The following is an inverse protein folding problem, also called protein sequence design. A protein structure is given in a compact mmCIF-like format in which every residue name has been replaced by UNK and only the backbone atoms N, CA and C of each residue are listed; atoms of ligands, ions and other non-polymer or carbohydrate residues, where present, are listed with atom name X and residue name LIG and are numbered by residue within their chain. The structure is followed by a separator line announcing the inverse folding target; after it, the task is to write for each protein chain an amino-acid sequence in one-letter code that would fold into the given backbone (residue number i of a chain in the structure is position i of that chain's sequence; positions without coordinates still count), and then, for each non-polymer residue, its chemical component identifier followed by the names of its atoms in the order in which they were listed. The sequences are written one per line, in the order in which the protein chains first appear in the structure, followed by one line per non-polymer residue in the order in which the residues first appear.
data_IF_175611033922
#
_entry.id   IF_175611033922
#
_cell.length_a   1.000
_cell.length_b   1.000
_cell.length_c   1.000
_cell.angle_alpha   90.00
_cell.angle_beta   90.00
_cell.angle_gamma   90.00
#
_symmetry.space_group_name_H-M   'P 1'
#
loop_
_entity.id
_entity.type
_entity.pdbx_description
1 polymer ?
#
# COMPACT_ATOMS: atom_id res chain seq x y z
N UNK A 1 -21.39 20.77 8.90
CA UNK A 1 -20.16 20.93 7.85
C UNK A 1 -19.02 20.55 8.51
N UNK A 2 -18.40 19.14 8.36
CA UNK A 2 -17.89 18.71 9.07
C UNK A 2 -16.36 18.85 8.36
N UNK A 3 -16.31 18.75 6.88
CA UNK A 3 -15.20 19.18 5.98
C UNK A 3 -14.81 20.27 6.35
N UNK A 4 -14.92 21.06 6.76
CA UNK A 4 -14.25 22.63 7.00
C UNK A 4 -13.52 22.52 8.75
N UNK A 5 -14.13 21.75 9.42
CA UNK A 5 -13.52 21.59 10.70
C UNK A 5 -11.97 21.35 10.76
N UNK A 6 -11.38 20.91 9.42
CA UNK A 6 -9.92 20.15 9.75
C UNK A 6 -8.61 21.51 9.14
N UNK A 7 -9.72 22.35 8.49
CA UNK A 7 -8.69 23.18 7.65
C UNK A 7 -7.82 24.47 8.67
N UNK A 8 -6.73 24.24 8.77
CA UNK A 8 -5.31 24.73 9.56
C UNK A 8 -5.65 26.29 9.40
N UNK A 9 -5.03 26.82 10.41
CA UNK A 9 -5.12 28.65 10.04
C UNK A 9 -4.02 28.39 9.07
N UNK A 10 -3.89 29.67 8.27
CA UNK A 10 -4.62 30.92 8.37
C UNK A 10 -6.37 30.93 7.63
N UNK A 11 -6.52 29.93 7.64
CA UNK A 11 -6.91 29.63 5.99
C UNK A 11 -8.63 29.33 7.36
N UNK A 12 -10.01 29.79 6.58
CA UNK A 12 -11.49 30.12 6.99
C UNK A 12 -11.63 29.27 6.28
N UNK A 13 -12.91 28.57 6.64
CA UNK A 13 -14.47 27.85 5.25
C UNK A 13 -14.55 29.03 4.16
N UNK A 14 -14.51 30.31 4.63
CA UNK A 14 -15.07 31.53 3.72
C UNK A 14 -13.82 31.56 2.71
N UNK A 15 -12.15 31.36 3.06
CA UNK A 15 -11.21 30.89 1.67
C UNK A 15 -11.15 29.77 0.91
N UNK A 16 -12.11 28.67 1.29
CA UNK A 16 -12.39 27.14 0.43
C UNK A 16 -13.16 27.64 -1.32
N UNK A 17 -12.42 27.41 -1.84
CA UNK A 17 -13.27 26.72 -3.18
C UNK A 17 -14.10 26.02 -3.55
N UNK A 18 -12.84 24.88 -3.50
CA UNK A 18 -13.50 23.48 -3.46
C UNK A 18 -13.04 22.45 -2.37
N UNK A 19 -13.96 21.66 -1.90
CA UNK A 19 -13.35 20.43 -0.95
C UNK A 19 -13.88 19.19 -1.65
N UNK A 20 -12.72 18.30 -1.16
CA UNK A 20 -13.05 16.81 -2.17
C UNK A 20 -12.26 16.15 -1.09
N UNK A 21 -13.26 15.15 -0.88
CA UNK A 21 -12.77 13.39 -0.32
C UNK A 21 -11.89 12.71 -1.09
N UNK A 22 -11.00 11.70 -0.73
CA UNK A 22 -9.73 11.17 -0.79
C UNK A 22 -10.40 9.94 0.24
N UNK A 23 -10.52 8.91 -1.45
CA UNK A 23 -10.59 7.82 -0.69
C UNK A 23 -9.67 6.72 -1.23
N UNK A 24 -9.17 5.49 -0.54
CA UNK A 24 -8.25 4.47 -1.34
C UNK A 24 -8.63 3.07 -0.64
N UNK A 25 -8.72 2.00 -1.23
CA UNK A 25 -7.79 0.86 -0.66
C UNK A 25 -9.15 0.16 0.12
N UNK A 26 -10.21 0.98 -0.12
CA UNK A 26 -11.34 0.03 0.56
C UNK A 26 -12.10 -1.88 0.57
N UNK A 27 -11.30 -2.68 -0.23
CA UNK A 27 -11.71 -3.85 -0.64
C UNK A 27 -12.78 -4.44 -0.12
N UNK A 28 -13.72 -3.61 -0.53
CA UNK A 28 -15.32 -4.44 -0.18
C UNK A 28 -15.77 -5.51 -0.82
N UNK A 29 -16.47 -6.56 -0.43
CA UNK A 29 -16.41 -6.86 0.79
C UNK A 29 -15.72 -7.89 1.52
N UNK A 30 -14.37 -8.00 0.16
CA UNK A 30 -13.27 -9.40 0.64
C UNK A 30 -12.85 -8.94 2.15
N UNK A 31 -12.64 -7.52 2.08
CA UNK A 31 -11.61 -7.19 3.49
C UNK A 31 -12.10 -6.70 4.67
N UNK A 32 -13.27 -5.50 3.70
CA UNK A 32 -13.76 -5.00 4.74
C UNK A 32 -15.40 -4.77 4.44
N UNK A 33 -16.27 -5.74 5.41
CA UNK A 33 -17.68 -5.61 5.25
C UNK A 33 -18.52 -4.75 4.67
N UNK A 34 -18.55 -3.59 5.45
CA UNK A 34 -18.86 -1.89 5.10
C UNK A 34 -18.26 -0.96 5.18
N UNK A 35 -19.06 0.20 4.63
CA UNK A 35 -18.32 1.09 4.60
C UNK A 35 -18.51 1.72 6.12
N UNK A 36 -17.14 2.18 6.87
CA UNK A 36 -17.14 2.75 8.18
C UNK A 36 -18.48 3.72 8.07
N UNK A 37 -19.39 4.01 9.19
CA UNK A 37 -20.18 5.14 9.42
C UNK A 37 -19.64 6.07 9.48
N UNK A 38 -18.48 6.46 10.04
CA UNK A 38 -17.48 7.83 10.37
C UNK A 38 -16.90 8.48 9.13
N UNK A 39 -16.96 7.88 7.84
CA UNK A 39 -16.90 7.99 6.25
C UNK A 39 -17.85 9.69 6.07
N UNK A 40 -19.36 8.23 6.33
CA UNK A 40 -20.49 9.63 5.28
C UNK A 40 -19.96 10.93 6.30
N UNK A 41 -19.88 10.94 7.66
CA UNK A 41 -19.45 11.96 8.26
C UNK A 41 -18.41 12.67 8.11
N UNK A 42 -17.17 12.39 7.60
CA UNK A 42 -15.73 12.83 6.91
C UNK A 42 -16.20 13.57 6.05
N UNK A 43 -16.71 12.52 5.30
CA UNK A 43 -17.29 13.46 3.53
C UNK A 43 -18.37 14.43 3.23
N UNK A 44 -19.37 14.56 4.49
CA UNK A 44 -20.53 15.52 4.53
C UNK A 44 -20.44 16.88 3.59
N UNK A 45 -20.57 17.02 2.67
CA UNK A 45 -20.06 18.36 2.42
C UNK A 45 -19.14 18.89 1.67
N UNK A 46 -18.92 17.61 0.63
CA UNK A 46 -17.74 17.72 0.06
C UNK A 46 -18.08 17.63 -0.86
N UNK A 47 -17.59 18.29 -2.41
CA UNK A 47 -18.12 18.90 -3.97
C UNK A 47 -17.79 17.48 -4.74
N UNK A 48 -16.87 16.79 -4.17
CA UNK A 48 -16.37 15.71 -5.26
C UNK A 48 -15.62 14.59 -4.42
N UNK A 49 -15.35 13.28 -5.09
CA UNK A 49 -15.20 12.03 -4.03
C UNK A 49 -14.20 11.80 -5.06
N UNK A 50 -12.91 11.56 -4.50
CA UNK A 50 -12.25 10.74 -5.02
C UNK A 50 -11.79 9.41 -4.61
N UNK A 51 -11.57 8.33 -5.04
CA UNK A 51 -11.05 7.14 -5.39
C UNK A 51 -10.11 6.41 -5.92
N UNK A 52 -8.94 6.02 -5.15
CA UNK A 52 -7.81 6.25 -5.69
C UNK A 52 -7.30 4.57 -6.19
N UNK A 53 -8.12 3.49 -6.17
CA UNK A 53 -8.14 2.21 -6.47
C UNK A 53 -8.58 1.38 -5.79
N UNK A 54 -8.45 0.00 -5.86
CA UNK A 54 -8.99 -1.17 -4.58
C UNK A 54 -10.34 -1.02 -4.46
N UNK A 55 -11.53 -0.68 -5.27
CA UNK A 55 -12.58 -0.47 -4.44
C UNK A 55 -13.25 -1.81 -3.74
N UNK A 56 -12.92 -2.76 -4.79
CA UNK A 56 -13.25 -4.07 -4.29
C UNK A 56 -14.44 -3.90 -5.37
N UNK A 57 -16.06 -4.18 -5.02
CA UNK A 57 -17.07 -4.10 -5.59
C UNK A 57 -17.41 -2.66 -6.05
N UNK A 58 -17.94 -2.76 -7.25
CA UNK A 58 -18.95 -1.21 -8.02
C UNK A 58 -19.54 -0.55 -7.07
N UNK A 59 -20.60 -2.21 -6.38
CA UNK A 59 -21.50 -0.99 -5.46
C UNK A 59 -20.77 -0.33 -3.59
N UNK A 60 -19.93 0.20 -3.84
CA UNK A 60 -18.84 0.84 -2.91
C UNK A 60 -19.17 2.44 -3.68
N UNK A 61 -18.89 2.48 -4.57
CA UNK A 61 -18.97 3.46 -5.82
C UNK A 61 -20.32 4.36 -5.45
N UNK A 62 -21.59 3.47 -5.64
CA UNK A 62 -22.78 3.90 -5.36
C UNK A 62 -22.95 4.64 -4.30
N UNK A 63 -22.49 3.30 -3.20
CA UNK A 63 -22.83 4.25 -2.10
C UNK A 63 -21.94 5.73 -1.24
N UNK A 64 -20.74 5.82 -2.48
CA UNK A 64 -19.98 6.94 -2.21
C UNK A 64 -21.10 8.14 -2.67
N UNK A 65 -21.60 7.43 -3.43
CA UNK A 65 -22.00 8.50 -4.99
C UNK A 65 -23.54 9.06 -3.84
N UNK A 66 -23.82 8.81 -2.87
CA UNK A 66 -25.23 9.22 -2.37
C UNK A 66 -24.53 10.14 -1.33
N UNK A 67 -23.23 10.97 -1.32
CA UNK A 67 -22.31 12.08 -0.36
C UNK A 67 -22.42 13.09 -1.60
N UNK A 68 -21.49 13.17 -2.42
CA UNK A 68 -20.67 13.48 -3.88
C UNK A 68 -21.03 12.56 -4.51
N UNK A 69 -20.66 13.73 -5.99
CA UNK A 69 -20.25 12.80 -7.58
C UNK A 69 -18.67 11.77 -7.21
N UNK A 70 -18.60 10.67 -7.70
CA UNK A 70 -17.72 10.34 -7.12
C UNK A 70 -16.57 9.93 -8.78
N UNK A 71 -15.22 10.17 -8.50
CA UNK A 71 -14.01 9.43 -9.63
C UNK A 71 -13.33 8.73 -9.15
N UNK A 72 -13.58 7.43 -9.72
CA UNK A 72 -12.39 6.54 -9.26
C UNK A 72 -11.73 5.68 -10.20
N UNK A 73 -10.52 5.09 -10.22
CA UNK A 73 -9.25 4.80 -11.14
C UNK A 73 -9.98 3.06 -10.10
N UNK A 74 -9.11 1.90 -11.36
CA UNK A 74 -9.04 0.49 -10.85
C UNK A 74 -7.57 0.86 -10.14
N UNK A 75 -7.50 -0.58 -8.97
CA UNK A 75 -6.34 -0.86 -8.79
C UNK A 75 -6.21 -2.11 -9.11
N UNK A 76 -5.08 -3.13 -8.44
CA UNK A 76 -4.51 -4.47 -8.47
C UNK A 76 -5.40 -5.42 -8.51
N UNK A 77 -6.53 -5.05 -7.29
CA UNK A 77 -7.30 -6.28 -6.71
C UNK A 77 -8.52 -6.17 -7.28
N UNK A 78 -9.12 -5.40 -8.08
CA UNK A 78 -10.26 -5.22 -9.46
C UNK A 78 -10.31 -6.45 -9.72
N UNK A 79 -11.21 -7.46 -10.26
CA UNK A 79 -12.05 -7.94 -10.98
C UNK A 79 -11.93 -7.53 -12.58
N UNK A 80 -11.49 -8.13 -13.83
CA UNK A 80 -11.43 -7.70 -14.72
C UNK A 80 -12.61 -7.80 -15.18
N UNK A 81 -13.78 -7.62 -14.39
CA UNK A 81 -15.12 -6.71 -14.73
C UNK A 81 -15.01 -5.12 -14.14
N UNK A 82 -14.97 -5.12 -12.98
CA UNK A 82 -14.54 -3.50 -12.44
C UNK A 82 -13.31 -3.20 -13.46
N UNK A 83 -12.25 -3.70 -13.60
CA UNK A 83 -11.46 -2.93 -14.74
C UNK A 83 -11.88 -2.74 -15.94
N UNK A 84 -13.03 -2.90 -16.47
CA UNK A 84 -13.58 -2.52 -17.48
C UNK A 84 -14.60 -1.20 -17.53
N UNK A 85 -14.97 -1.25 -15.79
CA UNK A 85 -15.57 -0.37 -15.79
C UNK A 85 -14.66 1.44 -15.03
N UNK A 86 -13.46 0.58 -15.00
CA UNK A 86 -12.87 2.35 -14.41
C UNK A 86 -11.51 2.01 -15.10
N UNK A 87 -11.07 3.11 -14.92
CA UNK A 87 -10.00 3.07 -15.67
C UNK A 87 -8.79 3.33 -14.92
N UNK A 88 -7.65 2.74 -15.91
CA UNK A 88 -6.35 2.72 -14.82
C UNK A 88 -5.50 3.78 -14.04
N UNK A 89 -5.71 5.17 -14.62
CA UNK A 89 -5.67 6.45 -14.47
C UNK A 89 -6.62 7.55 -14.84
N UNK A 90 -6.86 8.65 -14.07
CA UNK A 90 -7.94 9.80 -14.35
C UNK A 90 -6.66 11.25 -14.28
N UNK A 91 -6.92 11.92 -15.46
CA UNK A 91 -6.57 13.35 -14.88
C UNK A 91 -7.86 14.15 -14.96
N UNK A 92 -7.99 14.62 -13.73
CA UNK A 92 -9.20 15.24 -13.08
C UNK A 92 -8.81 17.21 -13.53
N UNK A 93 -9.93 17.83 -14.10
CA UNK A 93 -9.66 19.31 -14.28
C UNK A 93 -10.60 19.75 -13.12
N UNK A 94 -9.91 20.72 -12.27
CA UNK A 94 -11.49 21.30 -11.56
C UNK A 94 -10.60 22.94 -11.31
N UNK A 95 -11.25 24.10 -11.61
CA UNK A 95 -11.11 25.60 -11.21
C UNK A 95 -9.61 25.60 -12.11
N UNK A 96 -9.40 24.95 -13.00
CA UNK A 96 -8.31 25.39 -14.07
C UNK A 96 -6.99 24.54 -13.32
N UNK A 97 -7.19 23.96 -12.38
CA UNK A 97 -6.04 23.24 -11.76
C UNK A 97 -6.38 21.65 -12.06
N UNK A 98 -5.37 20.72 -12.14
CA UNK A 98 -5.10 19.14 -12.71
C UNK A 98 -4.91 18.30 -11.40
N UNK A 99 -5.79 17.26 -11.45
CA UNK A 99 -5.25 16.33 -10.60
C UNK A 99 -5.29 14.97 -11.10
N UNK A 100 -4.21 14.61 -11.16
CA UNK A 100 -3.69 13.24 -11.24
C UNK A 100 -4.24 11.84 -10.24
N UNK A 101 -5.57 10.57 -10.61
CA UNK A 101 -5.87 10.17 -9.58
C UNK A 101 -5.29 8.95 -10.51
N UNK A 102 -4.19 8.31 -9.89
CA UNK A 102 -3.78 6.50 -9.57
C UNK A 102 -3.62 5.88 -8.76
N UNK A 103 -4.06 4.35 -9.07
CA UNK A 103 -3.44 3.14 -7.94
C UNK A 103 -2.02 3.23 -7.62
N UNK A 104 -0.98 3.55 -8.06
CA UNK A 104 0.12 3.71 -7.79
C UNK A 104 1.05 2.00 -7.92
N UNK A 105 0.33 1.36 -8.40
CA UNK A 105 0.49 -0.05 -9.14
C UNK A 105 1.14 0.17 -10.63
N UNK A 106 1.99 -1.24 -10.77
CA UNK A 106 2.20 -1.77 -12.19
C UNK A 106 1.17 -2.65 -12.68
N UNK A 107 1.02 -2.23 -14.42
CA UNK A 107 -0.10 -3.69 -14.90
C UNK A 107 1.00 -4.65 -15.03
N UNK A 108 2.47 -4.50 -15.32
CA UNK A 108 2.94 -6.11 -15.09
C UNK A 108 3.87 -6.05 -14.24
N UNK A 109 3.50 -7.47 -13.50
CA UNK A 109 3.66 -7.96 -12.39
C UNK A 109 5.37 -7.88 -11.98
N UNK A 110 6.25 -7.95 -13.28
CA UNK A 110 7.82 -8.07 -13.13
C UNK A 110 8.41 -6.63 -12.83
N UNK A 111 7.77 -5.56 -13.01
CA UNK A 111 7.43 -4.33 -12.28
C UNK A 111 6.97 -3.91 -11.72
N UNK A 112 5.63 -4.49 -11.24
CA UNK A 112 5.19 -4.39 -9.66
C UNK A 112 6.23 -5.08 -8.55
N UNK A 113 7.01 -6.30 -8.93
CA UNK A 113 7.87 -7.04 -7.98
C UNK A 113 8.98 -5.83 -8.03
N UNK A 114 9.72 -5.60 -8.87
CA UNK A 114 10.96 -5.07 -9.13
C UNK A 114 10.72 -3.60 -8.15
N UNK A 115 9.52 -3.06 -8.61
CA UNK A 115 9.60 -1.15 -7.94
C UNK A 115 8.98 -1.66 -5.83
N UNK A 116 9.19 -3.32 -5.35
CA UNK A 116 9.12 -3.54 -4.15
C UNK A 116 10.39 -3.82 -3.45
N UNK A 117 10.99 -3.97 -4.56
CA UNK A 117 12.90 -4.66 -3.67
C UNK A 117 13.27 -3.50 -2.71
N UNK A 118 13.16 -2.02 -3.38
CA UNK A 118 13.89 -0.79 -2.56
C UNK A 118 12.70 -0.62 -1.39
N UNK A 119 13.46 -0.69 -0.42
CA UNK A 119 12.32 -0.41 0.91
C UNK A 119 12.43 1.61 1.14
N UNK A 120 13.30 2.02 0.13
CA UNK A 120 13.42 3.56 0.50
C UNK A 120 12.28 4.48 -0.16
N UNK A 121 11.99 5.30 0.52
CA UNK A 121 10.35 5.79 0.06
C UNK A 121 10.51 7.11 -0.90
N UNK A 122 11.54 7.94 -0.87
CA UNK A 122 11.46 8.67 -1.61
C UNK A 122 11.82 8.63 -3.28
N UNK A 123 12.28 7.41 -3.52
CA UNK A 123 12.54 6.91 -5.23
C UNK A 123 11.38 6.46 -5.59
N UNK A 124 10.60 6.10 -4.39
CA UNK A 124 9.01 5.27 -5.28
C UNK A 124 7.87 6.73 -4.94
N UNK A 125 8.34 7.44 -4.27
CA UNK A 125 7.46 8.99 -4.54
C UNK A 125 7.70 9.65 -5.58
N UNK A 126 9.52 9.74 -6.15
CA UNK A 126 9.62 10.08 -7.47
C UNK A 126 8.78 9.76 -8.32
N UNK A 127 8.31 8.61 -8.58
CA UNK A 127 7.42 7.85 -9.37
C UNK A 127 6.35 8.83 -9.63
N UNK A 128 5.70 8.78 -8.48
CA UNK A 128 4.68 9.21 -8.32
C UNK A 128 4.34 11.00 -9.25
N UNK A 129 5.65 11.69 -8.61
CA UNK A 129 5.56 13.31 -9.04
C UNK A 129 5.76 13.22 -10.46
N UNK A 130 7.03 12.24 -11.04
CA UNK A 130 7.57 12.17 -12.78
C UNK A 130 6.03 11.87 -13.28
N UNK A 131 5.05 10.76 -12.48
CA UNK A 131 4.04 10.98 -13.40
C UNK A 131 2.99 11.86 -13.14
N UNK A 132 3.08 12.80 -12.21
CA UNK A 132 2.43 13.62 -12.37
C UNK A 132 2.27 14.50 -13.47
N UNK A 133 3.98 14.74 -13.40
CA UNK A 133 4.75 16.25 -14.11
C UNK A 133 3.90 16.16 -15.67
N UNK A 134 4.61 14.49 -16.06
CA UNK A 134 4.39 14.06 -17.48
C UNK A 134 2.96 14.47 -17.85
N UNK A 135 1.78 14.23 -16.65
CA UNK A 135 0.52 14.30 -17.22
C UNK A 135 -0.13 15.67 -17.22
N UNK A 136 0.60 16.15 -16.31
CA UNK A 136 0.43 18.10 -16.52
C UNK A 136 -0.47 18.13 -14.97
N UNK A 137 -0.17 17.70 -14.07
CA UNK A 137 -0.94 17.84 -12.94
C UNK A 137 -0.14 18.59 -11.73
N UNK A 138 -1.09 19.04 -11.10
CA UNK A 138 -0.09 19.78 -10.11
C UNK A 138 -0.41 18.83 -8.47
N UNK A 139 -1.64 18.18 -8.60
CA UNK A 139 -1.99 17.07 -7.46
C UNK A 139 -1.67 15.56 -7.94
N UNK A 140 -1.32 14.54 -7.11
CA UNK A 140 -1.30 13.18 -7.28
C UNK A 140 -1.92 12.45 -6.22
N UNK A 141 -3.11 12.10 -6.28
CA UNK A 141 -3.73 11.51 -5.43
C UNK A 141 -3.17 9.53 -5.99
N UNK A 142 -2.90 9.04 -4.61
CA UNK A 142 -2.99 7.59 -5.16
C UNK A 142 -3.02 6.63 -3.97
N UNK A 143 -3.62 5.37 -4.22
CA UNK A 143 -3.25 3.98 -3.07
C UNK A 143 -2.44 3.26 -3.53
N UNK A 144 -2.70 2.19 -2.78
CA UNK A 144 -1.55 0.99 -3.15
C UNK A 144 -0.90 0.83 -1.90
N UNK A 145 -0.35 2.42 -1.36
CA UNK A 145 0.70 1.64 -0.27
C UNK A 145 0.49 1.52 0.87
N UNK A 146 -1.12 2.21 1.05
CA UNK A 146 -2.25 1.99 2.56
C UNK A 146 -1.73 2.44 3.76
N UNK A 147 -0.60 3.42 3.30
CA UNK A 147 0.08 4.54 3.98
C UNK A 147 -0.28 6.16 3.91
N UNK A 148 -0.95 6.67 4.83
CA UNK A 148 -1.44 8.06 4.49
C UNK A 148 -0.27 9.21 4.58
N UNK A 149 -0.10 9.62 3.77
CA UNK A 149 1.22 10.64 3.53
C UNK A 149 0.57 11.59 2.94
N UNK A 150 1.71 12.98 2.99
CA UNK A 150 1.41 14.26 1.73
C UNK A 150 3.10 14.19 1.82
N UNK A 151 3.28 14.73 0.81
CA UNK A 151 4.70 14.78 0.21
C UNK A 151 4.76 15.83 -0.95
N UNK A 152 5.74 16.88 -0.61
CA UNK A 152 5.88 18.17 -1.70
C UNK A 152 6.99 18.18 -2.24
N UNK A 153 6.85 18.38 -3.77
CA UNK A 153 8.30 18.25 -4.59
C UNK A 153 8.29 19.38 -5.44
N UNK A 154 8.70 20.37 -5.49
CA UNK A 154 8.26 21.89 -5.95
C UNK A 154 6.81 22.08 -6.09
N UNK A 155 6.13 22.30 -7.47
CA UNK A 155 4.43 22.72 -7.20
C UNK A 155 4.11 21.34 -7.20
N UNK A 156 4.47 20.48 -6.74
CA UNK A 156 3.74 18.91 -7.11
C UNK A 156 3.56 18.67 -5.50
N UNK A 157 2.01 18.31 -5.58
CA UNK A 157 1.52 17.42 -4.15
C UNK A 157 1.16 15.74 -4.62
N UNK A 158 1.56 15.33 -3.62
CA UNK A 158 1.75 14.19 -3.93
C UNK A 158 0.92 13.75 -2.47
N UNK A 159 -0.49 12.71 -2.57
CA UNK A 159 -1.39 12.43 -1.73
C UNK A 159 -1.66 10.79 -1.59
N UNK A 160 -1.55 10.14 -0.67
CA UNK A 160 -1.89 8.99 -0.56
C UNK A 160 -2.85 9.12 0.83
N UNK A 161 -4.46 8.66 0.75
CA UNK A 161 -5.35 9.10 2.14
C UNK A 161 -5.06 7.75 2.60
N UNK A 162 -4.33 7.16 2.64
CA UNK A 162 -4.28 5.76 3.51
C UNK A 162 -5.48 4.56 2.90
N UNK A 163 -5.72 3.82 4.03
CA UNK A 163 -6.72 2.90 3.45
C UNK A 163 -7.50 2.63 4.70
N UNK A 164 -9.24 2.20 3.87
CA UNK A 164 -9.70 1.66 4.90
C UNK A 164 -9.63 0.13 5.13
N UNK A 165 -9.27 -0.65 3.97
CA UNK A 165 -8.92 -1.80 4.65
C UNK A 165 -7.37 -2.61 4.90
N UNK A 166 -7.20 -3.83 5.10
CA UNK A 166 -5.93 -4.22 5.13
C UNK A 166 -5.27 -4.30 3.21
N UNK A 167 -3.73 -4.42 3.36
CA UNK A 167 -3.32 -4.99 2.14
C UNK A 167 -3.53 -6.34 1.70
N UNK A 168 -3.81 -7.16 2.56
CA UNK A 168 -3.60 -8.60 2.26
C UNK A 168 -4.29 -9.05 3.50
N UNK A 169 -4.46 -10.85 3.41
CA UNK A 169 -5.52 -11.35 4.74
C UNK A 169 -4.69 -11.66 5.40
N UNK A 170 -3.46 -11.30 5.91
CA UNK A 170 -2.58 -11.87 6.85
C UNK A 170 -1.65 -10.14 7.08
N UNK A 171 -2.83 -9.17 7.42
CA UNK A 171 -2.26 -7.89 7.98
C UNK A 171 -3.57 -7.68 8.48
N UNK A 172 -4.01 -6.59 9.85
CA UNK A 172 -4.86 -5.57 9.77
C UNK A 172 -4.17 -4.13 10.00
N UNK A 173 -5.37 -3.95 9.40
CA UNK A 173 -5.24 -2.28 9.07
C UNK A 173 -5.55 -1.38 10.64
N UNK A 174 -4.23 -0.99 11.37
CA UNK A 174 -4.30 -0.45 12.45
C UNK A 174 -5.14 0.96 12.60
N UNK A 175 -4.96 1.53 11.42
CA UNK A 175 -5.65 2.87 11.26
C UNK A 175 -6.31 3.02 9.35
N UNK A 176 -7.44 2.94 9.62
CA UNK A 176 -8.37 3.92 8.96
C UNK A 176 -8.36 4.99 8.50
N UNK A 177 -7.96 5.48 7.16
CA UNK A 177 -7.68 6.95 7.37
C UNK A 177 -8.31 7.26 5.57
N UNK A 178 -8.73 8.58 5.80
CA UNK A 178 -8.89 9.33 4.35
C UNK A 178 -8.71 10.42 4.78
N UNK A 179 -8.59 11.34 3.42
CA UNK A 179 -8.09 12.66 3.50
C UNK A 179 -8.95 14.07 2.63
N UNK A 180 -8.97 15.30 3.43
CA UNK A 180 -9.72 15.94 2.44
C UNK A 180 -8.67 17.15 2.05
N UNK A 181 -9.03 17.38 0.59
CA UNK A 181 -7.96 18.39 -0.13
C UNK A 181 -8.75 19.42 -0.61
N UNK A 182 -8.74 20.22 -0.18
CA UNK A 182 -8.99 21.93 -0.26
C UNK A 182 -8.43 22.55 -1.39
N UNK A 183 -8.98 23.21 -2.56
CA UNK A 183 -8.86 24.33 -3.35
C UNK A 183 -9.14 25.68 -2.63
N UNK A 184 -8.03 26.48 -2.15
CA UNK A 184 -8.39 27.39 -1.76
C UNK A 184 -8.54 28.65 -2.85
N UNK A 185 -9.48 29.82 -2.92
CA UNK A 185 -9.70 30.48 -3.84
C UNK A 185 -8.25 31.47 -4.21
N UNK A 186 -7.31 31.25 -3.26
CA UNK A 186 -6.26 31.86 -4.01
C UNK A 186 -5.33 30.98 -5.27
N UNK A 187 -5.91 30.51 -5.17
CA UNK A 187 -5.57 28.56 -5.83
C UNK A 187 -4.53 27.58 -4.92
N UNK A 188 -4.52 27.91 -3.80
CA UNK A 188 -3.36 26.91 -3.32
C UNK A 188 -4.22 25.55 -2.76
N UNK A 189 -3.39 24.66 -2.38
CA UNK A 189 -3.89 23.32 -2.14
C UNK A 189 -4.26 23.33 -0.47
N UNK A 190 -4.92 22.54 -0.02
CA UNK A 190 -4.28 22.27 1.58
C UNK A 190 -4.73 21.08 1.92
N UNK A 191 -4.81 19.84 2.52
CA UNK A 191 -4.49 18.36 3.12
C UNK A 191 -4.89 18.20 4.09
N UNK A 192 -5.84 17.52 4.49
CA UNK A 192 -6.07 16.93 5.88
C UNK A 192 -6.27 15.62 6.19
N UNK A 193 -5.37 15.27 6.60
CA UNK A 193 -6.13 13.20 6.45
C UNK A 193 -6.41 13.30 7.98
N UNK A 194 -7.67 12.21 7.70
CA UNK A 194 -8.68 11.89 8.55
C UNK A 194 -8.72 10.86 9.47
N UNK A 195 -8.05 10.34 10.41
CA UNK A 195 -8.43 8.35 11.21
C UNK A 195 -9.99 8.57 12.00
N UNK A 196 -10.51 7.81 11.34
CA UNK A 196 -12.23 7.18 11.24
C UNK A 196 -12.14 6.74 12.50
N UNK A 197 -11.30 6.25 13.79
CA UNK A 197 -12.07 6.16 14.98
C UNK A 197 -11.41 7.07 15.73
N UNK A 198 -11.18 8.48 15.16
CA UNK A 198 -11.28 9.81 15.86
C UNK A 198 -11.34 11.20 15.30
N UNK A 199 -12.95 10.82 14.12
CA UNK A 199 -12.58 11.44 13.27
C UNK A 199 -12.96 13.30 13.72
N UNK A 200 -13.17 13.69 14.74
CA UNK A 200 -13.58 14.57 15.21
C UNK A 200 -12.20 15.53 15.52
N UNK A 201 -10.56 15.06 15.03
CA UNK A 201 -9.56 15.58 15.36
C UNK A 201 -8.86 15.30 14.06
N UNK A 202 -8.07 16.05 13.67
CA UNK A 202 -6.57 15.99 12.87
C UNK A 202 -6.01 14.83 12.86
N UNK A 203 -5.84 14.36 11.88
CA UNK A 203 -4.49 13.12 11.78
C UNK A 203 -3.57 13.79 11.19
N UNK A 204 -2.23 13.77 11.77
CA UNK A 204 -1.12 13.81 11.32
C UNK A 204 -0.24 12.66 10.68
N UNK A 205 -0.62 12.34 9.80
CA UNK A 205 0.27 10.84 9.04
C UNK A 205 1.81 10.31 9.99
N UNK A 206 2.13 9.41 10.24
CA UNK A 206 3.43 9.06 11.18
C UNK A 206 4.46 8.77 10.32
N UNK A 207 4.43 9.23 9.23
CA UNK A 207 5.63 8.90 8.06
C UNK A 207 6.86 9.51 8.82
N UNK A 208 8.13 8.27 8.80
CA UNK A 208 8.80 8.93 9.27
C UNK A 208 10.20 8.69 7.81
N UNK A 209 9.99 9.53 6.68
CA UNK A 209 10.81 9.41 5.11
C UNK A 209 12.17 8.32 6.03
N UNK A 210 13.19 8.51 6.71
CA UNK A 210 14.50 7.57 6.98
C UNK A 210 14.53 6.61 6.83
N UNK A 211 13.36 6.10 7.67
CA UNK A 211 12.99 4.40 8.12
C UNK A 211 12.47 3.37 7.22
N UNK A 212 12.06 3.96 5.80
CA UNK A 212 11.83 3.37 4.43
C UNK A 212 10.18 2.72 4.85
N UNK A 213 10.10 2.46 3.75
CA UNK A 213 8.33 1.86 3.52
C UNK A 213 8.05 1.02 4.78
N UNK A 214 8.81 -0.37 5.00
CA UNK A 214 8.48 -0.82 5.64
C UNK A 214 8.09 -0.26 7.78
N UNK A 215 8.80 0.35 7.64
CA UNK A 215 8.70 1.40 8.87
C UNK A 215 7.90 2.10 9.19
N UNK A 216 7.11 2.89 8.00
CA UNK A 216 5.92 3.99 7.92
C UNK A 216 4.76 2.50 7.59
N UNK A 217 4.73 1.64 7.09
CA UNK A 217 3.54 0.87 7.24
C UNK A 217 3.03 -0.36 7.95
N UNK A 218 3.98 -0.22 9.13
CA UNK A 218 4.06 -0.78 10.46
C UNK A 218 3.61 0.03 11.63
N UNK A 219 3.36 1.27 11.30
CA UNK A 219 2.80 2.22 12.16
C UNK A 219 1.12 2.33 11.85
N UNK A 220 0.83 1.99 10.73
CA UNK A 220 -0.82 1.90 10.34
C UNK A 220 -1.19 0.27 10.12
N UNK A 221 -0.22 -0.65 9.90
CA UNK A 221 -1.07 -2.23 9.96
C UNK A 221 -0.12 -3.09 11.10
N UNK A 222 -0.23 -3.91 10.79
CA UNK A 222 -0.18 -5.13 11.62
C UNK A 222 0.36 -6.45 11.02
N UNK A 223 0.96 -7.58 11.18
CA UNK A 223 1.08 -8.92 10.65
C UNK A 223 0.12 -9.50 11.47
N UNK A 224 -0.65 -10.50 11.13
CA UNK A 224 -1.02 -11.63 11.87
C UNK A 224 -0.43 -13.21 11.80
N UNK A 225 0.81 -13.08 11.42
CA UNK A 225 1.45 -13.71 11.31
C UNK A 225 2.10 -14.12 12.62
N UNK A 226 2.39 -15.47 13.38
CA UNK A 226 3.59 -15.39 14.02
C UNK A 226 4.44 -14.29 13.53
N UNK A 227 5.35 -13.71 14.91
CA UNK A 227 7.09 -12.92 14.40
C UNK A 227 7.40 -14.18 13.83
N UNK A 228 7.97 -15.03 14.03
CA UNK A 228 8.60 -16.25 14.03
C UNK A 228 8.33 -16.51 12.67
N UNK A 229 6.81 -17.09 12.52
CA UNK A 229 6.73 -16.94 10.46
C UNK A 229 6.67 -15.90 9.70
N UNK A 230 6.72 -14.77 10.68
CA UNK A 230 6.83 -13.85 9.71
C UNK A 230 8.42 -13.73 9.13
N UNK A 231 9.19 -13.68 10.35
CA UNK A 231 10.94 -13.77 9.75
C UNK A 231 11.48 -14.76 8.45
N UNK A 232 10.67 -15.93 9.01
CA UNK A 232 10.59 -17.14 8.01
C UNK A 232 10.39 -17.26 6.54
N UNK A 233 9.67 -16.23 6.16
CA UNK A 233 9.16 -16.42 4.63
C UNK A 233 10.36 -15.65 4.07
N UNK A 234 11.48 -14.63 3.73
CA UNK A 234 12.18 -14.58 2.66
C UNK A 234 13.50 -15.73 2.39
N UNK A 235 13.46 -16.75 3.90
CA UNK A 235 13.94 -17.69 3.66
C UNK A 235 13.37 -19.10 2.95
N UNK A 236 11.92 -18.96 3.32
CA UNK A 236 10.86 -19.97 2.37
C UNK A 236 11.28 -19.87 1.06
N UNK A 237 11.09 -18.27 1.17
CA UNK A 237 10.82 -17.94 -0.59
C UNK A 237 12.00 -18.38 -1.52
N UNK A 238 13.17 -18.33 -0.94
CA UNK A 238 14.51 -18.59 -1.67
C UNK A 238 14.70 -19.76 -1.76
N UNK A 239 14.30 -20.79 -0.59
CA UNK A 239 14.72 -22.26 -0.55
C UNK A 239 13.43 -23.22 -1.19
N UNK A 240 12.73 -22.37 -1.54
CA UNK A 240 10.82 -23.50 -2.06
C UNK A 240 11.28 -23.39 -3.29
N UNK A 241 10.98 -24.58 -4.50
CA UNK A 241 10.55 -24.32 -5.56
C UNK A 241 8.90 -23.48 -5.68
N UNK A 242 9.21 -21.81 -7.17
CA UNK A 242 8.38 -21.02 -7.05
C UNK A 242 6.77 -21.38 -6.82
N UNK A 243 6.47 -22.72 -7.36
CA UNK A 243 5.21 -22.88 -7.57
C UNK A 243 4.62 -23.50 -5.82
N UNK A 244 5.63 -24.39 -5.14
CA UNK A 244 5.01 -24.84 -4.40
C UNK A 244 5.37 -23.33 -3.11
N UNK A 245 6.11 -22.52 -3.40
CA UNK A 245 6.23 -21.12 -2.47
C UNK A 245 4.85 -20.47 -2.59
N UNK A 246 4.11 -20.69 -3.89
CA UNK A 246 2.97 -20.11 -4.08
C UNK A 246 1.60 -20.59 -3.66
N UNK A 247 1.83 -22.33 -3.73
CA UNK A 247 0.58 -23.11 -2.56
C UNK A 247 0.97 -23.00 -1.49
N UNK A 248 1.89 -22.28 -0.47
CA UNK A 248 2.57 -22.12 0.34
C UNK A 248 1.70 -21.00 0.57
N UNK A 249 1.95 -19.83 0.18
CA UNK A 249 1.50 -18.65 0.24
C UNK A 249 -0.57 -18.71 0.14
N UNK A 250 -0.72 -19.69 -0.20
CA UNK A 250 -2.09 -19.61 -0.83
C UNK A 250 -2.83 -20.39 0.66
N UNK A 251 -2.34 -21.41 1.12
CA UNK A 251 -2.67 -21.87 2.42
C UNK A 251 -2.61 -20.70 3.52
N UNK A 252 -1.63 -20.09 3.32
CA UNK A 252 -0.72 -19.10 4.75
C UNK A 252 -2.31 -17.88 4.70
N UNK A 253 -2.64 -17.33 3.33
CA UNK A 253 -3.93 -16.42 3.32
C UNK A 253 -4.89 -16.87 3.14
N UNK A 254 -5.10 -18.42 3.38
CA UNK A 254 -6.87 -19.17 3.92
C UNK A 254 -6.42 -19.36 5.29
N UNK A 255 -5.74 -19.71 5.89
CA UNK A 255 -5.39 -19.42 7.27
C UNK A 255 -5.95 -17.87 7.57
N UNK A 256 -5.42 -17.09 6.90
CA UNK A 256 -5.32 -15.45 7.59
C UNK A 256 -6.91 -15.19 7.65
N UNK A 257 -7.90 -15.64 6.40
CA UNK A 257 -8.94 -15.33 6.02
C UNK A 257 -9.71 -15.83 7.65
N UNK A 258 -9.57 -17.30 7.62
CA UNK A 258 -9.98 -17.80 9.22
C UNK A 258 -9.70 -17.32 10.34
N UNK A 259 -8.44 -16.40 10.87
CA UNK A 259 -8.13 -15.87 11.42
C UNK A 259 -9.03 -14.51 11.87
N UNK A 260 -9.40 -13.83 10.75
CA UNK A 260 -9.92 -12.58 10.72
C UNK A 260 -11.59 -12.70 10.55
N UNK A 261 -11.94 -14.15 10.38
CA UNK A 261 -13.10 -14.22 10.88
C UNK A 261 -13.65 -14.94 12.79
N UNK A 262 -11.78 -14.90 13.40
CA UNK A 262 -12.02 -14.64 14.59
C UNK A 262 -11.90 -16.57 15.50
N UNK A 263 -11.30 -17.38 13.98
CA UNK A 263 -11.29 -18.77 14.38
C UNK A 263 -10.26 -19.14 15.53
N UNK A 264 -9.30 -18.26 15.35
CA UNK A 264 -7.91 -17.72 16.10
C UNK A 264 -7.42 -16.35 16.08
N UNK A 265 -6.90 -16.06 17.05
CA UNK A 265 -5.89 -15.20 17.28
C UNK A 265 -4.87 -14.78 16.42
N UNK A 266 -4.21 -15.38 15.45
CA UNK A 266 -3.11 -15.31 15.06
C UNK A 266 -2.39 -16.87 13.94
N UNK A 267 -2.16 -16.66 12.48
CA UNK A 267 -1.43 -17.64 11.71
C UNK A 267 -0.31 -17.93 12.45
N UNK A 268 0.12 -19.04 13.15
CA UNK A 268 1.03 -19.61 14.03
C UNK A 268 1.90 -20.72 12.73
N UNK A 269 2.94 -20.90 13.23
CA UNK A 269 3.65 -22.11 12.73
C UNK A 269 2.95 -23.07 12.57
N UNK A 270 2.30 -24.04 13.75
CA UNK A 270 1.61 -25.19 13.99
C UNK A 270 -0.27 -25.05 13.28
N UNK A 271 -0.18 -24.07 12.92
CA UNK A 271 -1.65 -23.91 12.13
C UNK A 271 -1.46 -24.04 10.49
N UNK A 272 0.25 -23.40 9.97
CA UNK A 272 0.54 -23.78 8.98
C UNK A 272 0.88 -24.95 8.60
N UNK A 273 1.83 -25.69 9.71
CA UNK A 273 2.28 -26.81 9.17
C UNK A 273 0.97 -28.17 9.39
N UNK A 274 0.27 -27.61 10.12
CA UNK A 274 -1.58 -28.54 10.36
C UNK A 274 -1.79 -28.32 8.57
N UNK A 275 -2.29 -27.36 8.16
CA UNK A 275 -2.34 -27.33 7.03
C UNK A 275 -1.55 -27.85 5.93
N UNK A 276 -0.48 -27.96 5.79
CA UNK A 276 0.19 -28.24 5.11
C UNK A 276 0.59 -29.60 4.99
N UNK A 277 -0.11 -30.61 5.96
CA UNK A 277 0.42 -32.09 6.43
C UNK A 277 -1.29 -32.26 5.65
N UNK A 278 -2.77 -31.57 5.42
CA UNK A 278 -3.60 -32.01 5.15
C UNK A 278 -3.44 -31.63 3.58
N UNK A 279 -2.43 -30.77 2.93
CA UNK A 279 -2.84 -31.11 1.66
C UNK A 279 -2.26 -32.03 0.65
N UNK A 280 -2.70 -32.24 0.06
CA UNK A 280 -2.58 -33.52 -0.85
C UNK A 280 -1.98 -32.72 -2.38
N UNK A 281 -1.87 -31.25 -2.66
CA UNK A 281 -1.15 -30.44 -3.68
C UNK A 281 0.24 -30.06 -3.35
N UNK A 282 1.10 -30.31 -2.25
CA UNK A 282 2.26 -29.74 -1.94
C UNK A 282 2.61 -31.18 -2.07
N UNK A 283 4.35 -31.57 -2.72
CA UNK A 283 5.04 -32.37 -3.01
C UNK A 283 5.47 -33.20 -1.39
N UNK A 284 5.71 -34.27 -1.46
CA UNK A 284 6.11 -34.91 0.23
C UNK A 284 7.10 -34.26 0.50
N UNK A 285 8.47 -33.90 -0.09
CA UNK A 285 9.63 -33.35 0.46
C UNK A 285 9.33 -32.29 1.03
N UNK A 286 8.34 -31.03 0.61
CA UNK A 286 7.64 -30.15 1.16
C UNK A 286 6.65 -29.65 2.34
N UNK A 287 6.06 -30.57 2.34
CA UNK A 287 4.96 -31.92 3.87
C UNK A 287 6.25 -32.18 4.67
N UNK A 288 7.35 -32.74 4.12
CA UNK A 288 8.60 -32.78 5.61
C UNK A 288 9.37 -31.76 5.73
N UNK A 289 9.77 -30.41 4.94
CA UNK A 289 10.33 -29.23 5.29
C UNK A 289 9.48 -28.19 6.16
N UNK A 290 8.70 -28.17 5.56
CA UNK A 290 7.85 -27.24 6.09
C UNK A 290 7.09 -27.44 7.60
N UNK A 291 6.74 -28.73 8.40
CA UNK A 291 6.55 -28.90 9.58
C UNK A 291 7.97 -29.06 10.75
N UNK A 292 9.23 -29.12 9.85
CA UNK A 292 10.06 -29.54 10.77
C UNK A 292 10.99 -28.13 10.76
N UNK A 293 10.91 -27.64 9.39
CA UNK A 293 11.29 -26.28 9.31
C UNK A 293 10.65 -24.85 10.63
N UNK A 294 9.16 -24.90 10.10
CA UNK A 294 8.73 -24.11 10.97
C UNK A 294 8.57 -24.20 12.64
N UNK A 295 8.43 -25.45 13.12
CA UNK A 295 8.64 -26.32 14.19
C UNK A 295 10.19 -25.95 14.87
N UNK A 296 10.90 -25.70 13.86
CA UNK A 296 12.18 -25.82 14.72
C UNK A 296 12.82 -24.13 14.51
N UNK A 297 12.07 -23.39 14.18
CA UNK A 297 12.02 -21.94 14.06
C UNK A 297 11.83 -21.41 15.88
N UNK A 298 10.57 -22.15 15.74
CA UNK A 298 9.69 -22.05 17.22
C UNK A 298 10.46 -22.29 18.59
N UNK A 299 10.76 -23.20 18.31
CA UNK A 299 11.12 -24.08 19.82
C UNK A 299 12.39 -23.45 20.72
N UNK A 300 13.02 -22.31 19.71
CA UNK A 300 14.20 -21.47 20.42
C UNK A 300 15.29 -22.20 20.27
N UNK A 301 16.00 -22.77 19.79
CA UNK A 301 17.59 -23.36 19.10
C UNK A 301 17.15 -22.45 18.20
N UNK A 302 18.24 -22.12 17.93
CA UNK A 302 18.76 -20.31 17.26
C UNK A 302 18.31 -20.84 15.72
N UNK A 303 18.22 -19.33 14.87
CA UNK A 303 18.54 -19.43 13.70
C UNK A 303 19.72 -20.34 12.89
N UNK A 304 19.65 -21.89 13.32
CA UNK A 304 20.51 -22.93 12.67
C UNK A 304 19.56 -22.72 11.23
N UNK A 305 20.18 -22.16 10.65
CA UNK A 305 20.19 -21.89 9.00
C UNK A 305 21.63 -23.55 8.62
N UNK A 306 21.01 -23.90 7.84
CA UNK A 306 21.92 -25.53 7.19
C UNK A 306 22.92 -24.69 6.79
N UNK A 307 24.19 -25.24 6.91
CA UNK A 307 25.38 -24.60 7.20
C UNK A 307 25.46 -24.39 5.42
N UNK A 308 25.63 -23.19 5.22
CA UNK A 308 25.91 -22.72 3.42
C UNK A 308 25.44 -21.47 3.74
N UNK A 309 24.36 -20.48 5.06
CA UNK A 309 23.59 -19.14 4.00
C UNK A 309 23.28 -18.51 5.49
N UNK A 310 24.15 -17.64 5.80
CA UNK A 310 24.05 -16.14 6.65
C UNK A 310 23.09 -15.25 6.17
N UNK A 311 22.05 -14.97 7.03
CA UNK A 311 21.60 -13.49 7.15
C UNK A 311 22.70 -12.27 6.47
N UNK A 312 22.01 -11.86 4.72
CA UNK A 312 23.12 -11.01 4.49
C UNK A 312 23.09 -9.73 4.98
N UNK A 313 24.25 -9.57 6.09
CA UNK A 313 24.74 -8.08 6.03
C UNK A 313 25.45 -7.17 5.03
N UNK A 314 24.77 -6.15 5.28
CA UNK A 314 25.04 -5.31 4.17
C UNK A 314 26.72 -5.01 4.58
N UNK A 315 27.13 -5.26 3.40
CA UNK A 315 28.59 -5.03 3.45
C UNK A 315 29.21 -4.87 1.80
N UNK A 316 30.19 -3.51 1.76
CA UNK A 316 30.91 -2.81 0.52
C UNK A 316 31.28 -4.18 -0.20
N UNK A 317 31.48 -3.78 -1.14
CA UNK A 317 32.47 -4.52 -2.31
C UNK A 317 33.76 -4.04 -2.46
N UNK A 318 34.35 -4.17 -1.32
CA UNK A 318 36.19 -4.08 -1.48
C UNK A 318 36.88 -4.88 -2.32
N UNK A 319 37.32 -4.18 -3.22
CA UNK A 319 38.70 -4.73 -4.17
C UNK A 319 39.01 -6.13 -4.29
N UNK A 320 38.79 -6.20 -6.01
CA UNK A 320 40.19 -7.48 -6.39
C UNK A 320 40.07 -7.59 -7.65
N UNK A 321 40.29 -7.03 -9.01
CA UNK A 321 40.67 -7.53 -10.35
C UNK A 321 40.52 -6.64 -11.38
N UNK A 322 42.05 -6.03 -11.51
CA UNK A 322 41.99 -4.87 -13.08
C UNK A 322 41.86 -5.85 -14.34
N UNK A 323 41.35 -5.02 -15.30
CA UNK A 323 40.84 -5.00 -16.72
C UNK A 323 41.33 -3.77 -16.71
N UNK A 324 42.27 -4.11 -18.55
CA UNK A 324 43.37 -3.41 -19.11
C UNK A 324 42.54 -1.67 -19.36
N UNK A 325 43.34 -0.75 -20.00
CA UNK A 325 42.76 0.61 -20.39
C UNK A 325 42.10 0.53 -21.65
N UNK A 326 40.83 0.99 -21.62
CA UNK A 326 40.04 1.48 -22.98
C UNK A 326 40.47 2.96 -23.08
N UNK A 327 41.15 3.16 -24.47
CA UNK A 327 41.25 4.13 -24.92
C UNK A 327 40.29 5.25 -25.34
N UNK A 328 39.87 6.04 -24.42
CA UNK A 328 39.15 7.47 -25.28
C UNK A 328 39.12 7.56 -26.64
N UNK A 329 38.66 7.98 -27.65
CA UNK A 329 38.39 8.72 -28.39
C UNK A 329 38.19 10.67 -28.21
N UNK A 330 39.19 11.15 -28.84
CA UNK A 330 39.22 12.65 -28.72
C UNK A 330 38.43 13.12 -28.78
N UNK A 331 37.40 13.87 -28.47
CA UNK A 331 36.72 14.93 -28.44
C UNK A 331 37.52 16.18 -29.89
N UNK A 332 36.63 16.11 -31.01
CA UNK A 332 37.30 17.57 -31.56
C UNK A 332 36.32 18.30 -31.53
N UNK A 333 36.55 19.51 -30.78
CA UNK A 333 36.31 21.07 -31.23
C UNK A 333 35.98 21.11 -32.78
N UNK A 334 35.09 21.24 -33.44
CA UNK A 334 34.71 22.42 -34.25
C UNK A 334 32.89 22.57 -34.59
#
# INVERSE_FOLDING_TARGET
MPAYTYLSQPWTPADVHHCIGLVADTHMPKRLKSIPPALFAVLEGVDLVLHAGDVGELWVLDQLSRIAPVVAVHGNDETAAAQRELPYQQLISLAGRRILLWHSHFPDWQDEVAARQSDELLPKLQRSVARGRAAGAQVVVFGHWHIPLVYHEDEMLVINPGALASGNEISHQLIQSVALLFLLKNGTWEVAHVNLAAPDRLFVPPVQWANGFRAALNQVSTSILDPRLSAAVPYLRANLPPAEFELLSQLVMELGRRCKAGEFPMVTADLVALAVEQSDDLLPATRALAPSFVRSQVDGDGLDFPPGVEPGNDGEPGDGGAAPPVERPRQRDD
#
